data_IF_860965652359
#
_entry.id   IF_860965652359
#
_cell.length_a   1.000
_cell.length_b   1.000
_cell.length_c   1.000
_cell.angle_alpha   90.00
_cell.angle_beta   90.00
_cell.angle_gamma   90.00
#
_symmetry.space_group_name_H-M   'P 1'
#
loop_
_entity.id
_entity.type
_entity.pdbx_description
1 polymer ?
#
# COMPACT_ATOMS: atom_id res chain seq x y z
N UNK A 1 16.30 2.15 17.65
CA UNK A 1 17.43 1.31 16.85
C UNK A 1 17.83 2.41 15.88
N UNK A 2 19.18 2.57 15.00
CA UNK A 2 19.02 3.18 14.15
C UNK A 2 18.35 2.34 12.86
N UNK A 3 17.90 4.05 12.07
CA UNK A 3 16.57 4.18 11.37
C UNK A 3 17.08 3.58 9.69
N UNK A 4 17.93 2.44 9.43
CA UNK A 4 18.97 2.14 8.43
C UNK A 4 17.87 0.37 8.33
N UNK A 5 17.92 -0.14 7.05
CA UNK A 5 17.77 -0.89 6.64
C UNK A 5 18.97 -2.19 6.80
N UNK A 6 18.39 -3.13 7.32
CA UNK A 6 19.24 -4.27 7.68
C UNK A 6 19.78 -4.58 6.35
N UNK A 7 21.32 -4.62 6.50
CA UNK A 7 22.24 -5.16 4.90
C UNK A 7 22.50 -6.64 5.27
N UNK A 8 22.19 -7.44 4.89
CA UNK A 8 22.23 -9.10 4.88
C UNK A 8 23.21 -9.46 3.78
N UNK A 9 24.33 -8.69 2.89
CA UNK A 9 25.27 -9.04 2.24
C UNK A 9 26.18 -8.44 2.29
N UNK A 10 26.09 -7.64 3.67
CA UNK A 10 27.33 -7.09 4.18
C UNK A 10 28.68 -8.22 5.05
N UNK A 11 29.87 -8.19 4.24
CA UNK A 11 30.55 -9.10 4.18
C UNK A 11 31.43 -8.83 5.71
N UNK A 12 31.52 -7.70 6.03
CA UNK A 12 32.35 -6.84 7.13
C UNK A 12 31.84 -7.17 8.58
N UNK A 13 30.46 -8.04 8.70
CA UNK A 13 29.96 -8.36 9.28
C UNK A 13 29.21 -10.02 9.81
N UNK A 14 29.30 -10.50 10.87
CA UNK A 14 28.50 -11.55 10.66
C UNK A 14 26.64 -11.46 10.85
N UNK A 15 26.06 -12.22 9.86
CA UNK A 15 25.07 -12.03 8.98
C UNK A 15 23.75 -12.24 10.53
N UNK A 16 22.98 -10.99 10.17
CA UNK A 16 22.27 -11.00 11.84
C UNK A 16 21.08 -12.05 11.32
N UNK A 17 20.71 -12.62 12.38
CA UNK A 17 19.47 -13.54 12.25
C UNK A 17 18.56 -14.05 11.21
N UNK A 18 18.00 -12.75 11.43
CA UNK A 18 17.10 -12.34 10.10
C UNK A 18 17.19 -12.19 8.74
N UNK A 19 18.23 -12.72 8.61
CA UNK A 19 19.27 -12.24 7.45
C UNK A 19 19.34 -13.50 6.30
N UNK A 20 18.66 -13.76 5.09
CA UNK A 20 18.61 -14.81 4.41
C UNK A 20 19.02 -14.58 2.78
N UNK A 21 20.09 -14.02 2.77
CA UNK A 21 20.40 -13.33 1.35
C UNK A 21 20.70 -14.66 0.59
N UNK A 22 20.04 -14.21 -0.78
CA UNK A 22 20.50 -15.12 -2.06
C UNK A 22 21.82 -15.39 -2.48
N UNK A 23 22.35 -16.20 -2.75
CA UNK A 23 23.81 -16.17 -3.24
C UNK A 23 23.64 -16.32 -4.25
N UNK A 24 24.67 -15.40 -5.35
CA UNK A 24 24.39 -15.34 -6.95
C UNK A 24 25.81 -16.19 -7.12
N UNK A 25 25.43 -16.83 -8.54
CA UNK A 25 26.73 -17.79 -8.95
C UNK A 25 27.68 -16.86 -9.63
N UNK A 26 29.04 -16.96 -9.20
CA UNK A 26 29.65 -16.04 -10.20
C UNK A 26 29.71 -16.10 -11.45
N UNK A 27 29.72 -17.03 -12.32
CA UNK A 27 29.15 -16.96 -13.70
C UNK A 27 27.50 -16.77 -13.81
N UNK A 28 27.31 -15.99 -12.98
CA UNK A 28 25.32 -15.14 -13.00
C UNK A 28 25.93 -14.19 -14.82
N UNK A 29 25.20 -14.63 -15.95
CA UNK A 29 25.15 -13.96 -16.92
C UNK A 29 25.00 -12.39 -16.82
N UNK A 30 23.94 -11.98 -15.95
CA UNK A 30 23.67 -10.78 -15.70
C UNK A 30 24.52 -9.98 -14.60
N UNK A 31 24.30 -10.95 -13.59
CA UNK A 31 24.94 -10.01 -11.88
C UNK A 31 26.71 -10.10 -12.24
N UNK A 32 27.55 -11.63 -13.06
CA UNK A 32 29.00 -11.27 -12.86
C UNK A 32 29.94 -9.60 -13.09
N UNK A 33 28.87 -9.04 -14.63
CA UNK A 33 28.92 -7.58 -14.79
C UNK A 33 29.75 -6.89 -14.04
N UNK A 34 28.74 -6.83 -12.78
CA UNK A 34 28.80 -6.24 -11.49
C UNK A 34 29.40 -6.45 -10.64
N UNK A 35 30.19 -7.68 -10.45
CA UNK A 35 30.96 -8.48 -9.69
C UNK A 35 30.02 -8.68 -7.98
N UNK A 36 28.65 -8.74 -8.53
CA UNK A 36 27.33 -8.98 -7.18
C UNK A 36 27.59 -10.51 -7.39
N UNK A 37 28.11 -11.19 -5.97
CA UNK A 37 27.51 -12.61 -5.86
C UNK A 37 26.52 -12.55 -4.31
N UNK A 38 26.36 -11.38 -4.11
CA UNK A 38 24.68 -11.87 -3.23
C UNK A 38 23.91 -10.76 -3.45
N UNK A 39 22.09 -11.07 -3.17
CA UNK A 39 21.17 -10.06 -3.06
C UNK A 39 20.42 -9.85 -1.78
N UNK A 40 20.45 -8.73 -1.42
CA UNK A 40 19.88 -8.60 -0.15
C UNK A 40 18.28 -9.16 0.04
N UNK A 41 18.29 -9.80 1.05
CA UNK A 41 16.80 -10.51 1.40
C UNK A 41 16.97 -10.57 3.28
N UNK A 42 15.46 -9.55 3.47
CA UNK A 42 15.41 -10.04 5.04
C UNK A 42 14.16 -10.77 5.21
N UNK A 43 14.10 -11.51 6.13
CA UNK A 43 13.05 -12.28 6.21
C UNK A 43 11.92 -11.96 7.07
N UNK A 44 10.75 -12.03 6.23
CA UNK A 44 9.94 -11.38 7.31
C UNK A 44 9.99 -11.43 8.85
N UNK A 45 9.43 -10.55 9.46
CA UNK A 45 9.48 -10.35 11.26
C UNK A 45 8.34 -11.50 11.37
N UNK A 46 8.48 -12.49 12.75
CA UNK A 46 8.05 -13.40 12.87
C UNK A 46 6.56 -12.72 13.87
N UNK A 47 5.36 -13.67 13.33
CA UNK A 47 4.41 -13.34 14.04
C UNK A 47 4.21 -13.50 15.90
N UNK A 48 4.22 -12.19 16.81
CA UNK A 48 4.10 -12.64 17.84
C UNK A 48 2.81 -13.21 18.80
N UNK A 49 3.07 -14.86 18.50
CA UNK A 49 2.31 -15.59 18.94
C UNK A 49 2.33 -15.89 20.34
N UNK A 50 3.16 -15.42 21.03
CA UNK A 50 3.26 -15.47 22.39
C UNK A 50 3.34 -17.14 22.55
N UNK A 51 3.54 -18.02 22.08
CA UNK A 51 3.77 -19.43 22.52
C UNK A 51 4.59 -19.75 21.64
N UNK A 52 5.36 -20.88 22.08
CA UNK A 52 6.24 -22.06 21.51
C UNK A 52 5.21 -22.49 20.10
N UNK A 53 6.09 -22.58 19.07
CA UNK A 53 5.18 -23.11 17.82
C UNK A 53 6.53 -22.61 16.89
N UNK A 54 6.13 -23.17 15.88
CA UNK A 54 6.74 -23.04 14.56
C UNK A 54 6.35 -21.79 14.39
N UNK A 55 7.36 -20.61 13.71
CA UNK A 55 7.29 -19.55 13.13
C UNK A 55 6.42 -19.19 12.12
N UNK A 56 5.35 -18.28 12.06
CA UNK A 56 4.35 -17.81 11.41
C UNK A 56 4.96 -16.14 11.10
N UNK A 57 4.46 -15.56 10.34
CA UNK A 57 4.25 -14.51 9.86
C UNK A 57 3.34 -13.39 10.24
N UNK A 58 3.37 -12.10 9.76
CA UNK A 58 2.18 -11.31 10.65
C UNK A 58 1.18 -10.54 8.82
N UNK A 59 0.56 -10.40 8.95
CA UNK A 59 -0.50 -9.55 8.62
C UNK A 59 -0.84 -8.46 8.75
N UNK A 60 -0.07 -6.90 7.98
CA UNK A 60 -0.23 -5.50 8.38
C UNK A 60 -0.97 -5.12 7.62
N UNK A 61 -2.28 -6.31 6.74
CA UNK A 61 -3.13 -5.24 5.64
C UNK A 61 -4.59 -6.02 6.86
N UNK A 62 -6.10 -5.37 6.31
CA UNK A 62 -6.82 -6.03 6.96
C UNK A 62 -6.99 -7.27 5.91
N UNK A 63 -7.08 -8.47 6.21
CA UNK A 63 -7.60 -9.49 5.16
C UNK A 63 -9.11 -9.33 4.58
N UNK A 64 -10.00 -8.26 4.51
CA UNK A 64 -10.89 -7.99 3.60
C UNK A 64 -10.64 -7.09 2.51
N UNK A 65 -11.71 -7.34 1.74
CA UNK A 65 -11.41 -6.41 0.46
C UNK A 65 -12.65 -5.58 0.85
N UNK A 66 -11.69 -4.48 1.57
CA UNK A 66 -12.71 -3.08 2.09
C UNK A 66 -12.16 -1.76 1.76
N UNK A 67 -11.45 -1.48 0.85
CA UNK A 67 -10.62 -0.27 0.36
C UNK A 67 -9.38 -0.28 0.82
N UNK A 68 -9.03 -0.92 2.21
CA UNK A 68 -7.77 -0.61 3.13
C UNK A 68 -6.21 -0.02 2.56
N UNK A 69 -6.43 -0.33 1.06
CA UNK A 69 -5.65 0.11 0.22
C UNK A 69 -5.36 1.57 0.29
N UNK A 70 -6.74 2.03 0.02
CA UNK A 70 -6.88 3.39 -0.12
C UNK A 70 -7.26 4.43 1.55
N UNK A 71 -8.24 3.52 2.38
CA UNK A 71 -8.00 4.26 3.67
C UNK A 71 -7.09 3.49 5.07
N UNK A 72 -6.16 3.18 4.55
CA UNK A 72 -5.54 2.22 5.48
C UNK A 72 -6.48 1.06 6.28
N UNK A 73 -5.54 0.19 7.18
CA UNK A 73 -5.56 -0.45 8.05
C UNK A 73 -6.29 -0.47 9.70
N UNK A 74 -5.45 1.19 9.81
CA UNK A 74 -5.79 1.34 11.26
C UNK A 74 -6.71 3.29 11.53
N UNK A 75 -7.13 2.96 12.44
CA UNK A 75 -7.96 4.77 12.45
C UNK A 75 -7.37 5.71 12.35
N UNK A 76 -6.10 5.33 13.04
CA UNK A 76 -4.50 6.89 13.05
C UNK A 76 -4.62 7.12 11.54
N UNK A 77 -4.46 6.25 10.70
CA UNK A 77 -3.76 6.13 9.43
C UNK A 77 -5.25 6.32 8.71
N UNK A 78 -6.44 6.25 8.58
CA UNK A 78 -7.52 6.59 7.66
C UNK A 78 -7.80 8.30 8.39
N UNK A 79 -7.51 8.59 9.24
CA UNK A 79 -7.94 9.79 9.97
C UNK A 79 -7.21 10.41 9.57
N UNK A 80 -5.64 10.47 9.33
CA UNK A 80 -4.39 11.27 8.85
C UNK A 80 -5.33 11.26 7.77
N UNK A 81 -5.18 10.38 6.36
CA UNK A 81 -5.65 10.50 4.78
C UNK A 81 -6.74 11.31 4.94
N UNK A 82 -7.58 11.43 5.75
CA UNK A 82 -8.82 12.39 5.86
C UNK A 82 -8.37 14.19 5.69
N UNK A 83 -9.09 15.00 5.03
CA UNK A 83 -9.43 16.02 4.84
C UNK A 83 -9.98 16.74 6.36
N UNK A 84 -11.27 16.09 6.83
CA UNK A 84 -11.99 16.90 8.38
C UNK A 84 -13.08 17.65 7.49
N UNK A 85 -13.22 17.55 6.43
CA UNK A 85 -14.44 18.14 5.56
C UNK A 85 -15.00 17.54 4.71
N UNK A 86 -16.38 17.63 4.56
CA UNK A 86 -17.36 17.20 3.54
C UNK A 86 -16.99 15.56 3.31
N UNK A 87 -16.55 14.88 4.39
CA UNK A 87 -16.24 13.27 4.09
C UNK A 87 -15.29 12.88 3.21
N UNK A 88 -13.97 13.99 3.20
CA UNK A 88 -13.16 13.93 1.74
C UNK A 88 -11.96 13.19 2.61
N UNK A 89 -11.27 12.91 1.18
CA UNK A 89 -9.94 12.29 1.45
C UNK A 89 -8.96 13.62 1.00
N UNK A 90 -7.68 13.68 1.80
CA UNK A 90 -7.21 14.78 1.56
C UNK A 90 -6.27 14.97 0.17
N UNK A 91 -5.90 15.67 -0.68
CA UNK A 91 -5.70 15.81 -2.52
C UNK A 91 -4.58 16.96 -2.21
N UNK A 92 -3.80 17.21 -3.02
CA UNK A 92 -2.63 17.95 -3.60
C UNK A 92 -3.31 18.53 -4.73
N UNK A 93 -3.67 19.23 -5.12
CA UNK A 93 -4.24 20.29 -6.15
C UNK A 93 -2.97 20.63 -6.40
N UNK A 94 -2.82 21.06 -8.00
CA UNK A 94 -1.76 21.60 -8.83
C UNK A 94 -2.30 21.51 -9.84
N UNK A 95 -2.74 23.41 -10.62
CA UNK A 95 -3.01 23.81 -11.54
C UNK A 95 -4.75 23.60 -12.01
N UNK A 96 -5.08 22.97 -11.31
CA UNK A 96 -6.32 22.39 -10.72
C UNK A 96 -6.60 20.74 -11.25
N UNK A 97 -5.64 20.26 -11.27
CA UNK A 97 -5.39 18.54 -11.10
C UNK A 97 -5.44 18.11 -9.56
N UNK A 98 -6.06 17.32 -9.00
CA UNK A 98 -5.73 16.77 -7.54
C UNK A 98 -5.27 15.53 -8.04
N UNK A 99 -4.05 15.54 -7.15
CA UNK A 99 -2.57 14.49 -6.96
C UNK A 99 -3.27 13.76 -5.53
N UNK A 100 -2.92 12.81 -5.30
CA UNK A 100 -2.43 12.16 -4.03
C UNK A 100 -1.44 13.46 -3.40
N UNK A 101 -2.41 13.53 -1.70
CA UNK A 101 -1.24 13.95 -0.91
C UNK A 101 0.19 13.77 -0.76
N UNK A 102 0.92 14.19 -0.45
CA UNK A 102 2.63 14.09 -0.42
C UNK A 102 2.62 13.49 1.01
N UNK A 103 3.24 12.37 1.07
CA UNK A 103 3.98 12.28 2.47
C UNK A 103 4.80 13.03 3.22
N UNK A 104 4.56 13.40 4.82
CA UNK A 104 5.43 13.95 5.88
C UNK A 104 6.31 12.96 6.59
N UNK A 105 6.34 11.68 6.09
CA UNK A 105 7.26 10.82 6.49
C UNK A 105 8.64 10.58 5.64
N UNK A 106 10.15 11.36 5.68
CA UNK A 106 10.65 10.88 5.15
C UNK A 106 11.22 10.12 5.20
N UNK A 107 11.00 8.69 6.16
CA UNK A 107 11.39 7.45 6.22
C UNK A 107 10.31 6.28 5.21
N UNK A 108 9.79 6.98 4.40
CA UNK A 108 9.01 6.98 3.97
C UNK A 108 9.25 5.12 2.43
N UNK A 109 10.79 5.01 2.32
CA UNK A 109 11.13 4.27 1.84
C UNK A 109 11.20 4.16 0.28
N UNK A 110 10.98 5.21 -0.13
CA UNK A 110 10.74 5.87 -1.96
C UNK A 110 11.90 6.79 -1.93
N UNK A 111 11.84 7.09 -1.02
CA UNK A 111 13.02 8.65 -1.67
C UNK A 111 14.72 8.73 -0.65
N UNK A 112 15.79 8.48 -0.84
CA UNK A 112 16.68 9.53 -0.16
C UNK A 112 17.03 10.65 0.26
N UNK A 113 17.40 10.64 1.58
CA UNK A 113 17.50 11.95 2.08
C UNK A 113 17.82 13.07 1.17
N UNK A 114 18.76 12.92 0.12
CA UNK A 114 19.21 13.51 -0.79
C UNK A 114 18.23 14.28 -1.89
N UNK A 115 17.30 12.95 -2.76
CA UNK A 115 16.23 13.46 -3.39
C UNK A 115 15.22 14.18 -2.56
N UNK A 116 15.15 13.83 -1.07
CA UNK A 116 13.45 14.76 0.22
C UNK A 116 14.60 15.99 -0.22
N UNK A 117 15.70 16.55 0.32
CA UNK A 117 16.74 17.81 -0.36
C UNK A 117 16.15 18.25 -1.70
N UNK A 118 15.96 17.54 -2.55
CA UNK A 118 15.58 18.05 -3.83
C UNK A 118 14.61 18.53 -4.24
N UNK A 119 13.03 17.97 -3.08
CA UNK A 119 11.92 18.69 -3.09
C UNK A 119 11.26 17.70 -3.90
N UNK A 120 11.86 16.32 -3.92
CA UNK A 120 11.27 15.15 -4.52
C UNK A 120 10.29 14.30 -2.84
N UNK A 121 9.44 13.86 -2.86
CA UNK A 121 8.41 12.93 -2.43
C UNK A 121 7.67 12.19 -2.76
N UNK A 122 7.01 11.36 -1.99
CA UNK A 122 6.03 10.18 -2.15
C UNK A 122 4.77 10.66 -2.08
N UNK A 123 3.75 9.99 -2.52
CA UNK A 123 2.20 10.27 -2.25
C UNK A 123 2.08 9.51 -0.89
N UNK A 124 1.24 9.99 -0.46
CA UNK A 124 0.33 9.24 1.25
C UNK A 124 -0.74 8.88 0.79
N UNK A 125 -1.13 7.27 1.35
CA UNK A 125 -1.73 6.60 0.99
C UNK A 125 -2.06 5.29 2.46
N UNK A 126 -3.52 4.83 2.15
CA UNK A 126 -3.50 3.43 2.54
C UNK A 126 -2.79 2.79 2.72
N UNK A 127 -2.18 2.47 1.44
CA UNK A 127 -0.94 1.25 1.68
C UNK A 127 0.11 1.88 1.40
N UNK A 128 1.32 1.55 2.21
CA UNK A 128 2.71 2.20 2.12
C UNK A 128 3.42 2.05 0.62
N UNK A 129 3.02 0.82 -0.28
CA UNK A 129 3.68 0.71 -1.63
C UNK A 129 3.20 1.04 -2.50
N UNK A 130 2.03 2.03 -2.41
CA UNK A 130 1.56 2.92 -3.55
C UNK A 130 2.78 3.20 -4.05
N UNK A 131 3.77 3.88 -4.24
CA UNK A 131 4.80 4.47 -4.93
C UNK A 131 5.22 3.44 -5.42
N UNK A 132 5.73 1.90 -5.85
CA UNK A 132 6.32 1.08 -5.98
C UNK A 132 6.50 0.84 -7.49
N UNK A 133 5.61 1.41 -8.31
CA UNK A 133 5.93 1.95 -9.66
C UNK A 133 4.94 2.48 -9.91
N UNK A 134 4.75 3.74 -11.40
CA UNK A 134 3.59 4.75 -11.75
C UNK A 134 1.95 4.33 -11.70
N UNK A 135 1.93 2.97 -12.34
CA UNK A 135 0.57 2.29 -12.54
C UNK A 135 -0.28 2.08 -11.42
N UNK A 136 0.35 1.42 -10.72
CA UNK A 136 -0.17 1.61 -9.10
C UNK A 136 -0.64 2.98 -8.17
N UNK A 137 0.53 3.36 -8.34
CA UNK A 137 0.00 5.06 -7.90
C UNK A 137 -0.79 5.71 -8.63
N UNK A 138 -1.07 5.37 -9.83
CA UNK A 138 -2.15 5.67 -10.72
C UNK A 138 -4.10 5.22 -10.27
N UNK A 139 -3.76 3.91 -9.78
CA UNK A 139 -4.81 3.03 -9.26
C UNK A 139 -5.19 3.71 -7.86
N UNK A 140 -4.39 3.75 -6.87
CA UNK A 140 -4.51 4.49 -5.56
C UNK A 140 -5.07 5.90 -6.03
N UNK A 141 -4.79 6.73 -6.96
CA UNK A 141 -5.18 8.14 -7.58
C UNK A 141 -6.62 8.24 -7.92
N UNK A 142 -6.94 7.14 -8.93
CA UNK A 142 -8.61 6.87 -9.35
C UNK A 142 -9.14 6.56 -7.79
N UNK A 143 -8.90 5.56 -7.11
CA UNK A 143 -9.86 4.98 -5.95
C UNK A 143 -10.19 6.35 -4.99
N UNK A 144 -8.81 7.37 -4.96
CA UNK A 144 -8.84 9.04 -4.00
C UNK A 144 -10.12 9.37 -4.41
N UNK A 145 -9.97 10.28 -6.01
CA UNK A 145 -10.58 10.93 -6.76
C UNK A 145 -12.25 10.29 -6.48
N UNK A 146 -12.60 8.74 -6.87
CA UNK A 146 -13.69 8.16 -6.81
C UNK A 146 -14.63 8.24 -5.40
N UNK A 147 -13.79 7.77 -4.65
CA UNK A 147 -13.99 8.38 -2.92
C UNK A 147 -14.28 10.08 -2.63
N UNK A 148 -13.62 10.67 -3.88
CA UNK A 148 -14.55 12.26 -3.08
C UNK A 148 -15.13 12.96 -4.32
N UNK A 149 -15.30 12.35 -5.35
CA UNK A 149 -16.43 11.79 -5.99
C UNK A 149 -17.72 11.48 -5.22
N UNK A 150 -17.83 10.86 -5.04
CA UNK A 150 -18.97 9.66 -4.14
C UNK A 150 -19.19 10.78 -2.83
N UNK A 151 -18.34 11.20 -1.89
CA UNK A 151 -18.34 12.05 -0.89
C UNK A 151 -19.49 13.22 -1.25
N UNK A 152 -18.77 13.94 -2.27
CA UNK A 152 -19.25 15.02 -3.40
C UNK A 152 -20.45 14.88 -3.96
N UNK A 153 -20.75 13.79 -4.20
CA UNK A 153 -22.51 13.86 -4.63
C UNK A 153 -23.44 13.24 -3.35
N UNK A 154 -23.17 12.40 -2.07
CA UNK A 154 -23.82 12.24 -1.24
C UNK A 154 -23.88 13.62 -0.57
N UNK A 155 -22.72 14.26 0.34
CA UNK A 155 -23.05 15.31 1.04
C UNK A 155 -24.14 16.45 0.14
N UNK A 156 -24.24 16.23 -1.44
CA UNK A 156 -25.51 17.07 -2.39
C UNK A 156 -26.86 16.58 -1.84
N UNK A 157 -26.91 15.38 -2.01
CA UNK A 157 -28.32 14.50 -1.54
C UNK A 157 -28.24 14.32 -0.55
N UNK A 158 -27.60 14.66 1.02
CA UNK A 158 -27.82 14.47 2.04
C UNK A 158 -27.38 15.68 2.81
N UNK A 159 -27.64 16.97 3.00
CA UNK A 159 -27.47 18.30 3.36
C UNK A 159 -27.18 18.34 4.89
N UNK A 160 -27.86 16.81 5.17
CA UNK A 160 -28.37 16.81 6.81
C UNK A 160 -26.88 16.11 7.35
N UNK A 161 -26.20 15.33 6.98
CA UNK A 161 -25.47 14.64 7.04
C UNK A 161 -23.58 15.34 7.64
N UNK A 162 -22.98 14.60 8.70
CA UNK A 162 -21.66 15.57 8.90
C UNK A 162 -20.71 15.00 8.25
N UNK A 163 -19.50 15.29 8.68
CA UNK A 163 -18.30 14.54 7.88
C UNK A 163 -17.86 12.73 7.83
N UNK A 164 -18.33 12.61 9.34
CA UNK A 164 -18.30 11.38 9.39
C UNK A 164 -19.05 10.20 8.80
N UNK A 165 -20.27 10.76 8.86
CA UNK A 165 -21.21 9.82 8.02
C UNK A 165 -21.38 9.68 6.13
N UNK A 166 -20.94 11.07 6.03
CA UNK A 166 -20.60 10.83 4.73
C UNK A 166 -19.25 10.25 4.36
N UNK A 167 -18.36 10.38 4.61
CA UNK A 167 -16.71 9.69 4.92
C UNK A 167 -17.22 8.09 4.82
N UNK A 168 -17.89 7.58 5.78
CA UNK A 168 -18.31 6.05 5.97
C UNK A 168 -18.82 6.07 4.49
N UNK A 169 -20.11 6.51 4.36
CA UNK A 169 -20.95 6.07 3.39
C UNK A 169 -20.09 5.80 1.81
N UNK A 170 -19.36 6.66 1.47
CA UNK A 170 -18.58 7.06 0.64
C UNK A 170 -17.81 6.04 0.64
N UNK A 171 -16.72 5.69 1.74
CA UNK A 171 -15.58 4.31 2.16
C UNK A 171 -16.50 3.12 2.09
N UNK A 172 -17.66 2.81 1.80
CA UNK A 172 -18.83 1.44 2.27
C UNK A 172 -18.99 1.34 0.59
N UNK A 173 -19.38 2.25 -0.26
CA UNK A 173 -19.38 2.21 -1.82
C UNK A 173 -18.52 1.77 -2.37
N UNK A 174 -16.83 2.50 -1.89
CA UNK A 174 -15.93 2.05 -2.87
C UNK A 174 -15.70 0.93 -2.54
N UNK A 175 -15.38 0.32 -1.37
CA UNK A 175 -15.29 -1.60 -0.78
C UNK A 175 -16.26 -2.19 -1.91
N UNK A 176 -17.47 -1.73 -1.66
CA UNK A 176 -18.44 -2.87 -2.53
C UNK A 176 -18.08 -2.43 -4.02
N UNK A 177 -17.65 -1.08 -4.71
CA UNK A 177 -17.24 -1.16 -6.15
C UNK A 177 -16.17 -2.42 -6.41
N UNK A 178 -14.60 -2.05 -5.13
CA UNK A 178 -13.63 -2.97 -5.43
C UNK A 178 -13.90 -4.53 -5.54
N UNK A 179 -15.03 -5.14 -4.58
CA UNK A 179 -15.59 -6.54 -4.42
C UNK A 179 -15.72 -6.49 -5.49
N UNK A 180 -16.85 -6.15 -5.94
CA UNK A 180 -17.49 -6.14 -7.50
C UNK A 180 -17.24 -6.56 -8.65
N UNK A 181 -15.96 -5.61 -8.71
CA UNK A 181 -15.09 -5.64 -10.01
C UNK A 181 -14.02 -6.67 -9.75
N UNK A 182 -13.44 -7.12 -8.69
CA UNK A 182 -12.58 -8.22 -8.33
C UNK A 182 -13.73 -9.20 -8.25
N UNK A 183 -14.84 -9.82 -8.23
CA UNK A 183 -15.28 -11.45 -7.85
C UNK A 183 -15.92 -11.22 -9.33
N UNK A 184 -16.50 -9.90 -9.81
CA UNK A 184 -16.93 -10.02 -11.28
C UNK A 184 -16.44 -10.15 -12.50
N UNK A 185 -15.58 -9.76 -12.32
CA UNK A 185 -14.82 -9.06 -13.24
C UNK A 185 -12.85 -9.23 -13.59
N UNK A 186 -12.45 -9.39 -12.34
CA UNK A 186 -11.45 -10.18 -12.60
C UNK A 186 -10.93 -11.24 -12.16
N UNK A 187 -11.59 -12.13 -11.26
CA UNK A 187 -11.18 -13.49 -10.62
C UNK A 187 -11.66 -14.13 -11.50
N UNK A 188 -13.30 -13.93 -12.56
CA UNK A 188 -13.13 -15.12 -14.12
C UNK A 188 -12.06 -14.46 -15.11
N UNK A 189 -11.80 -13.77 -15.33
CA UNK A 189 -10.55 -13.66 -16.35
C UNK A 189 -9.35 -14.33 -16.10
N UNK A 190 -8.92 -14.92 -14.30
CA UNK A 190 -7.96 -15.09 -14.00
C UNK A 190 -8.14 -16.64 -13.83
N UNK A 191 -9.10 -16.99 -13.26
CA UNK A 191 -9.89 -18.34 -13.07
C UNK A 191 -10.11 -18.86 -14.13
N UNK A 192 -11.18 -18.33 -15.01
CA UNK A 192 -11.96 -18.90 -15.73
C UNK A 192 -13.10 -19.18 -15.30
N UNK A 193 -14.41 -19.07 -16.29
CA UNK A 193 -15.24 -19.01 -15.95
C UNK A 193 -15.83 -20.19 -15.23
N UNK A 194 -15.44 -21.30 -15.31
CA UNK A 194 -16.06 -22.86 -14.80
C UNK A 194 -15.80 -22.74 -13.61
N UNK A 195 -14.76 -22.52 -13.39
CA UNK A 195 -13.78 -22.63 -11.98
C UNK A 195 -14.85 -21.30 -11.03
N UNK A 196 -15.27 -20.47 -11.69
CA UNK A 196 -15.78 -19.33 -10.72
C UNK A 196 -17.32 -19.61 -10.17
N UNK A 197 -18.05 -20.20 -11.53
CA UNK A 197 -19.33 -20.91 -11.34
C UNK A 197 -18.92 -21.90 -9.79
N UNK A 198 -18.19 -22.90 -10.50
CA UNK A 198 -18.25 -23.56 -9.15
C UNK A 198 -18.01 -23.16 -7.46
N UNK A 199 -17.34 -22.22 -7.52
CA UNK A 199 -16.82 -21.65 -6.34
C UNK A 199 -18.03 -20.80 -5.68
N UNK A 200 -18.59 -19.97 -6.26
CA UNK A 200 -19.85 -19.46 -6.10
C UNK A 200 -21.34 -20.04 -5.47
N UNK A 201 -21.00 -21.46 -5.79
CA UNK A 201 -22.47 -22.82 -5.26
C UNK A 201 -21.81 -23.55 -4.04
#
# INVERSE_FOLDING_TARGET
ANSSSLSCCDTTQAPHPECFPVQLDKEDPFYQHYNLTCMEFVRSAPAPTCHFGPREQMNQATAFLDGSTVYGFSELRASQLRLGANGRLRMLTIEGFELLPPSTDPGDGCNTAEMNAKGRYCFDTGDDRANENLHLTTMHLIWARQHNRLAAILGKLNPSWDDETTYQEARKIVGAQMQHITYSEFLPSILGTEICYHISR
#
